data_IF_683107255724
#
_entry.id   IF_683107255724
#
_cell.length_a   1.000
_cell.length_b   1.000
_cell.length_c   1.000
_cell.angle_alpha   90.00
_cell.angle_beta   90.00
_cell.angle_gamma   90.00
#
_symmetry.space_group_name_H-M   'P 1'
#
loop_
_entity.id
_entity.type
_entity.pdbx_description
1 polymer ?
#
# COMPACT_ATOMS: atom_id res chain seq x y z
N UNK A 1 37.86 -42.68 3.37
CA UNK A 1 36.97 -41.53 3.09
C UNK A 1 35.59 -41.30 3.58
N UNK A 2 34.89 -41.31 4.33
CA UNK A 2 33.53 -42.00 4.12
C UNK A 2 32.58 -40.70 4.29
N UNK A 3 32.23 -40.18 3.96
CA UNK A 3 31.52 -38.40 3.83
C UNK A 3 29.92 -39.11 4.66
N UNK A 4 29.78 -38.94 6.21
CA UNK A 4 28.13 -39.39 6.08
C UNK A 4 27.37 -37.83 6.05
N UNK A 5 26.84 -38.42 5.40
CA UNK A 5 25.67 -37.75 5.05
C UNK A 5 24.48 -38.05 6.14
N UNK A 6 24.41 -36.81 7.03
CA UNK A 6 23.42 -37.14 7.93
C UNK A 6 22.07 -35.90 7.39
N UNK A 7 20.93 -36.86 7.67
CA UNK A 7 19.70 -36.10 7.66
C UNK A 7 19.95 -34.61 8.30
N UNK A 8 19.66 -33.65 7.92
CA UNK A 8 19.25 -32.36 8.62
C UNK A 8 17.67 -32.59 9.13
N UNK A 9 17.78 -33.12 10.42
CA UNK A 9 16.78 -33.41 11.31
C UNK A 9 16.12 -31.97 11.77
N UNK A 10 15.13 -31.62 10.76
CA UNK A 10 14.17 -30.62 11.19
C UNK A 10 13.71 -30.78 12.40
N UNK A 11 14.29 -30.30 13.40
CA UNK A 11 13.80 -30.62 15.02
C UNK A 11 11.79 -29.86 15.14
N UNK A 12 11.13 -30.62 15.68
CA UNK A 12 10.01 -30.32 16.01
C UNK A 12 9.85 -29.13 16.68
N UNK A 13 9.50 -28.36 15.38
CA UNK A 13 9.08 -26.69 15.82
C UNK A 13 7.77 -26.57 17.37
N UNK A 14 8.60 -26.37 18.40
CA UNK A 14 7.13 -26.19 19.48
C UNK A 14 6.14 -25.43 19.18
N UNK A 15 5.02 -25.99 19.52
CA UNK A 15 3.84 -25.49 19.61
C UNK A 15 3.95 -23.39 19.89
N UNK A 16 4.83 -23.39 20.86
CA UNK A 16 4.90 -21.84 21.20
C UNK A 16 5.74 -20.68 19.75
N UNK A 17 6.59 -21.52 19.29
CA UNK A 17 7.11 -21.22 17.83
C UNK A 17 5.95 -21.06 16.76
N UNK A 18 5.26 -21.71 16.38
CA UNK A 18 3.65 -21.55 15.44
C UNK A 18 3.25 -20.47 15.78
N UNK A 19 2.66 -20.66 16.85
CA UNK A 19 2.02 -19.29 17.32
C UNK A 19 2.49 -18.04 16.83
N UNK A 20 3.73 -18.13 17.49
CA UNK A 20 5.10 -16.73 17.35
C UNK A 20 4.84 -16.35 15.79
N UNK A 21 4.82 -17.63 14.74
CA UNK A 21 5.05 -16.84 13.36
C UNK A 21 3.60 -16.61 12.61
N UNK A 22 2.50 -17.43 13.35
CA UNK A 22 1.34 -16.86 12.87
C UNK A 22 0.69 -15.65 13.01
N UNK A 23 0.98 -15.49 14.43
CA UNK A 23 0.66 -13.76 15.01
C UNK A 23 1.83 -12.80 14.28
N UNK A 24 2.50 -13.13 14.14
CA UNK A 24 3.75 -12.36 12.71
C UNK A 24 3.09 -12.08 11.85
N UNK A 25 2.88 -12.98 11.05
CA UNK A 25 2.13 -12.82 9.78
C UNK A 25 0.60 -12.27 9.81
N UNK A 26 -0.25 -12.27 10.77
CA UNK A 26 -1.45 -11.51 11.02
C UNK A 26 -1.61 -10.18 11.25
N UNK A 27 -0.19 -10.21 12.19
CA UNK A 27 -0.08 -8.54 12.21
C UNK A 27 0.55 -7.81 11.30
N UNK A 28 1.35 -7.99 9.76
CA UNK A 28 1.29 -7.60 9.21
C UNK A 28 0.76 -7.65 8.25
N UNK A 29 -0.53 -8.45 7.51
CA UNK A 29 -1.63 -8.40 6.93
C UNK A 29 -2.61 -7.20 7.46
N UNK A 30 -2.67 -7.15 8.86
CA UNK A 30 -3.67 -6.32 9.50
C UNK A 30 -2.85 -4.70 9.16
N UNK A 31 -1.61 -4.68 10.07
CA UNK A 31 -0.82 -3.46 9.38
C UNK A 31 -0.66 -3.35 8.18
N UNK A 32 -1.16 -4.05 6.78
CA UNK A 32 -0.94 -3.59 6.06
C UNK A 32 -2.19 -3.14 4.95
N UNK A 33 -3.62 -3.48 5.92
CA UNK A 33 -4.97 -3.44 5.64
C UNK A 33 -5.35 -1.74 6.16
N UNK A 34 -5.00 -1.55 7.50
CA UNK A 34 -4.86 -0.78 7.70
C UNK A 34 -4.10 0.98 7.21
N UNK A 35 -3.14 1.13 6.70
CA UNK A 35 -2.59 1.74 5.69
C UNK A 35 -3.46 1.51 4.37
N UNK A 36 -4.09 0.87 3.59
CA UNK A 36 -5.32 1.34 2.38
C UNK A 36 -6.57 1.73 2.89
N UNK A 37 -7.00 1.39 4.07
CA UNK A 37 -8.14 2.17 5.63
C UNK A 37 -7.53 3.47 5.74
N UNK A 38 -6.41 3.89 6.07
CA UNK A 38 -6.35 5.08 6.08
C UNK A 38 -5.82 5.81 5.43
N UNK A 39 -5.50 5.24 3.83
CA UNK A 39 -5.45 6.40 2.33
C UNK A 39 -6.76 6.32 1.92
N UNK A 40 -8.05 5.57 2.42
CA UNK A 40 -8.86 5.94 2.00
C UNK A 40 -9.95 6.42 2.90
N UNK A 41 -9.45 7.25 3.95
CA UNK A 41 -10.33 8.52 4.90
C UNK A 41 -10.40 9.46 3.84
N UNK A 42 -11.58 10.11 4.36
CA UNK A 42 -11.83 11.38 3.64
C UNK A 42 -10.63 12.27 3.57
N UNK A 43 -10.43 12.74 4.89
CA UNK A 43 -9.14 13.38 5.08
C UNK A 43 -8.04 13.06 4.34
N UNK A 44 -7.72 12.16 4.11
CA UNK A 44 -6.53 11.55 3.89
C UNK A 44 -6.64 11.57 2.53
N UNK A 45 -8.04 11.44 1.66
CA UNK A 45 -8.05 11.74 0.10
C UNK A 45 -8.48 13.28 -0.23
N UNK A 46 -8.58 13.66 0.51
CA UNK A 46 -8.48 15.40 0.48
C UNK A 46 -6.84 15.92 0.59
N UNK A 47 -6.06 15.36 1.84
CA UNK A 47 -4.65 15.67 1.87
C UNK A 47 -3.76 15.55 0.44
N UNK A 48 -4.36 13.88 0.22
CA UNK A 48 -3.82 13.50 -0.97
C UNK A 48 -4.12 14.22 -2.68
N UNK A 49 -5.06 14.81 -2.46
CA UNK A 49 -5.37 15.38 -3.48
C UNK A 49 -4.91 16.87 -3.44
N UNK A 50 -4.90 17.41 -2.72
CA UNK A 50 -4.05 18.99 -2.34
C UNK A 50 -2.78 18.40 -3.00
N UNK A 51 -2.10 17.62 -2.50
CA UNK A 51 -0.19 17.28 -2.41
C UNK A 51 0.11 17.32 -4.57
N UNK A 52 -0.91 16.31 -4.79
CA UNK A 52 -0.62 15.86 -6.32
C UNK A 52 -1.31 16.91 -6.80
N UNK A 53 -2.05 17.78 -6.61
CA UNK A 53 -2.35 18.97 -7.58
C UNK A 53 -1.51 20.15 -7.28
N UNK A 54 -0.63 20.16 -5.97
CA UNK A 54 0.19 21.39 -5.88
C UNK A 54 1.89 20.80 -6.62
N UNK A 55 1.76 19.58 -6.75
CA UNK A 55 3.26 19.05 -7.37
C UNK A 55 2.69 19.16 -8.78
N UNK A 56 1.55 18.96 -9.58
CA UNK A 56 1.25 19.30 -11.04
C UNK A 56 1.52 20.78 -11.34
N UNK A 57 0.88 21.61 -10.43
CA UNK A 57 1.10 23.47 -10.64
C UNK A 57 2.47 23.26 -10.62
N UNK A 58 3.12 22.91 -10.00
CA UNK A 58 4.55 23.40 -10.05
C UNK A 58 5.51 22.94 -11.40
N UNK A 59 4.89 21.95 -11.61
CA UNK A 59 5.63 21.40 -13.17
C UNK A 59 4.49 21.68 -13.69
N UNK A 60 3.70 22.20 -14.27
CA UNK A 60 3.39 23.13 -14.82
C UNK A 60 3.90 24.07 -15.45
N UNK A 61 3.79 25.18 -14.07
CA UNK A 61 4.53 26.12 -14.22
C UNK A 61 6.20 26.29 -14.82
N UNK A 62 6.63 24.82 -14.65
CA UNK A 62 8.35 24.82 -14.73
C UNK A 62 8.05 24.26 -16.44
N UNK A 63 7.09 23.41 -16.96
CA UNK A 63 6.82 23.44 -18.40
C UNK A 63 6.68 24.53 -19.17
N UNK A 64 5.89 25.49 -18.60
CA UNK A 64 5.26 27.07 -19.28
C UNK A 64 6.93 27.88 -19.76
N UNK A 65 7.21 27.76 -18.32
CA UNK A 65 8.85 28.57 -18.37
C UNK A 65 9.75 28.21 -19.60
N UNK A 66 10.04 26.37 -19.52
CA UNK A 66 11.16 25.64 -20.52
C UNK A 66 10.19 26.11 -21.95
N UNK A 67 8.89 25.61 -22.13
CA UNK A 67 8.93 25.93 -23.77
C UNK A 67 8.31 27.29 -24.29
N UNK A 68 8.09 28.23 -23.30
CA UNK A 68 8.05 29.99 -23.80
C UNK A 68 9.58 29.98 -24.06
N UNK A 69 10.69 29.28 -23.66
CA UNK A 69 11.81 29.53 -24.29
C UNK A 69 12.23 28.86 -24.93
N UNK A 70 11.82 27.64 -25.28
CA UNK A 70 12.36 26.86 -26.76
C UNK A 70 11.17 26.48 -27.32
N UNK A 71 10.48 27.06 -27.93
CA UNK A 71 9.44 26.67 -28.82
C UNK A 71 9.58 25.51 -29.59
N UNK A 72 10.59 25.42 -30.21
CA UNK A 72 10.89 23.77 -31.29
C UNK A 72 11.36 23.03 -30.04
N UNK A 73 11.40 22.45 -29.17
CA UNK A 73 11.57 21.61 -28.24
C UNK A 73 10.91 21.97 -26.44
N UNK A 74 9.96 21.70 -26.95
CA UNK A 74 8.64 21.41 -25.99
C UNK A 74 8.66 20.45 -25.11
N UNK A 75 8.84 20.37 -23.52
CA UNK A 75 8.61 19.16 -22.98
C UNK A 75 6.78 18.85 -22.08
N UNK A 76 6.56 17.89 -22.03
CA UNK A 76 5.17 17.56 -21.24
C UNK A 76 5.45 17.18 -19.99
N UNK A 77 6.39 18.02 -18.87
CA UNK A 77 6.46 17.54 -17.72
C UNK A 77 5.66 16.91 -16.32
N UNK A 78 4.68 17.76 -16.60
CA UNK A 78 3.01 17.25 -15.99
C UNK A 78 2.57 17.00 -16.22
N UNK A 79 2.20 16.55 -17.20
CA UNK A 79 1.32 15.08 -17.45
C UNK A 79 2.00 14.37 -17.69
N UNK A 80 3.08 13.87 -17.67
CA UNK A 80 4.34 12.83 -17.70
C UNK A 80 4.18 12.43 -15.99
N UNK A 81 4.79 12.90 -15.30
CA UNK A 81 5.01 12.98 -13.90
C UNK A 81 2.96 12.45 -13.21
N UNK A 82 2.06 13.08 -13.63
CA UNK A 82 0.61 12.76 -13.39
C UNK A 82 0.49 11.44 -13.54
N UNK A 83 0.36 10.64 -14.84
CA UNK A 83 0.29 9.35 -15.51
C UNK A 83 1.50 8.53 -14.24
N UNK A 84 2.49 8.90 -14.42
CA UNK A 84 3.93 8.23 -13.44
C UNK A 84 2.78 7.65 -12.16
N UNK A 85 2.64 9.21 -11.44
CA UNK A 85 1.85 8.72 -10.20
C UNK A 85 0.81 7.97 -9.73
N UNK A 86 0.11 8.17 -10.83
CA UNK A 86 -1.39 6.99 -11.01
C UNK A 86 -0.76 5.58 -10.94
N UNK A 87 -0.04 5.55 -12.29
CA UNK A 87 0.77 4.08 -12.16
C UNK A 87 1.74 3.32 -11.08
N UNK A 88 2.24 4.21 -10.27
CA UNK A 88 2.93 4.48 -9.31
C UNK A 88 1.72 3.54 -8.25
N UNK A 89 0.88 4.12 -7.73
CA UNK A 89 -0.30 3.83 -6.04
C UNK A 89 -0.99 2.90 -6.79
N UNK A 90 -1.17 2.45 -8.59
CA UNK A 90 -1.60 1.18 -8.99
C UNK A 90 -0.66 0.04 -8.56
N UNK A 91 0.77 0.33 -8.60
CA UNK A 91 1.48 -0.51 -8.87
C UNK A 91 1.61 -0.85 -7.19
N UNK A 92 1.73 0.19 -6.27
CA UNK A 92 1.59 -0.47 -4.95
C UNK A 92 0.53 -1.50 -4.51
N UNK A 93 -0.73 -0.78 -4.74
CA UNK A 93 -1.61 -1.92 -4.27
C UNK A 93 -1.61 -3.06 -4.89
N UNK A 94 -0.88 -3.44 -6.27
CA UNK A 94 -0.48 -4.48 -6.93
C UNK A 94 -0.15 -5.19 -6.01
N UNK A 95 1.23 -5.05 -5.49
CA UNK A 95 2.52 -5.14 -5.02
C UNK A 95 1.96 -5.88 -3.41
N UNK A 96 0.70 -4.80 -2.31
CA UNK A 96 0.43 -5.84 -2.04
C UNK A 96 -0.90 -6.29 -1.66
N UNK A 97 -1.52 -6.51 -2.81
CA UNK A 97 -2.01 -7.66 -2.90
C UNK A 97 -1.36 -8.77 -3.06
N UNK A 98 -0.20 -8.74 -3.54
CA UNK A 98 0.80 -10.03 -4.26
C UNK A 98 0.99 -10.11 -2.34
N UNK A 99 1.42 -9.13 -1.52
CA UNK A 99 2.15 -9.96 -0.34
C UNK A 99 1.14 -10.59 0.78
N UNK A 100 -0.38 -9.80 0.39
CA UNK A 100 -1.46 -10.45 1.20
C UNK A 100 -1.50 -12.05 0.66
N UNK A 101 -1.50 -12.35 -0.16
CA UNK A 101 -1.70 -13.76 -0.93
C UNK A 101 -0.66 -14.73 -0.58
N UNK A 102 0.69 -13.65 -0.97
CA UNK A 102 1.91 -14.54 -0.13
C UNK A 102 1.51 -15.13 1.59
N UNK A 103 0.95 -14.06 2.20
CA UNK A 103 1.18 -13.96 3.79
C UNK A 103 0.09 -15.64 3.91
N UNK A 104 -1.14 -15.85 3.43
CA UNK A 104 -2.51 -16.51 3.41
C UNK A 104 -1.74 -18.03 2.67
N UNK A 105 -0.82 -17.49 1.58
CA UNK A 105 0.14 -19.00 1.55
C UNK A 105 1.48 -19.56 2.42
N UNK A 106 1.28 -18.57 3.65
CA UNK A 106 2.44 -19.19 4.25
C UNK A 106 1.50 -19.75 5.41
N UNK A 107 0.27 -19.08 5.60
CA UNK A 107 -0.55 -19.59 6.85
C UNK A 107 -0.98 -21.09 6.29
N UNK A 108 -1.87 -21.33 5.47
CA UNK A 108 -2.03 -22.64 4.83
C UNK A 108 -0.87 -23.74 5.14
N UNK A 109 0.41 -23.11 5.02
CA UNK A 109 1.66 -24.11 5.13
C UNK A 109 1.71 -24.19 6.72
N UNK A 110 1.54 -23.44 7.58
CA UNK A 110 1.59 -23.65 8.80
C UNK A 110 0.35 -24.58 9.43
N UNK A 111 -0.46 -24.31 8.60
CA UNK A 111 -2.21 -25.05 8.95
C UNK A 111 -2.40 -26.82 8.28
N UNK A 112 -1.34 -26.85 7.53
CA UNK A 112 -1.39 -27.88 6.87
C UNK A 112 -0.25 -29.08 7.79
N UNK A 113 0.51 -28.64 8.33
CA UNK A 113 1.03 -29.07 9.50
C UNK A 113 0.68 -30.14 10.79
N UNK A 114 0.78 -31.10 10.45
CA UNK A 114 0.17 -32.34 11.41
C UNK A 114 0.24 -32.50 12.58
N UNK A 115 1.05 -31.67 13.06
CA UNK A 115 1.40 -31.05 14.88
C UNK A 115 0.28 -30.41 15.09
N UNK A 116 -0.38 -29.31 14.45
CA UNK A 116 -1.50 -28.18 14.58
C UNK A 116 -2.42 -28.44 15.79
N UNK A 117 -2.75 -28.08 17.14
CA UNK A 117 -4.14 -28.30 17.55
C UNK A 117 -5.06 -27.78 17.15
N UNK A 118 -6.11 -28.51 16.63
CA UNK A 118 -7.67 -28.22 16.51
C UNK A 118 -8.03 -27.07 16.81
N UNK A 119 -7.69 -26.53 17.71
CA UNK A 119 -8.43 -25.46 18.61
C UNK A 119 -8.36 -24.34 17.98
N UNK A 120 -7.43 -24.12 17.80
CA UNK A 120 -6.66 -22.81 17.03
C UNK A 120 -6.79 -22.82 15.49
N UNK A 121 -6.73 -23.75 14.66
CA UNK A 121 -6.90 -23.80 13.41
C UNK A 121 -8.22 -23.14 13.07
N UNK A 122 -9.21 -23.74 13.65
CA UNK A 122 -10.49 -22.33 13.25
C UNK A 122 -10.45 -21.14 13.46
N UNK A 123 -9.91 -20.86 14.80
CA UNK A 123 -9.55 -19.21 14.54
C UNK A 123 -9.23 -18.63 13.86
N UNK A 124 -7.96 -19.09 12.99
CA UNK A 124 -6.63 -18.62 12.35
C UNK A 124 -7.96 -18.99 10.76
N UNK A 125 -8.57 -19.92 10.62
CA UNK A 125 -9.41 -20.05 9.27
C UNK A 125 -10.18 -19.07 9.17
N UNK A 126 -11.08 -18.88 10.14
CA UNK A 126 -12.01 -17.26 10.68
C UNK A 126 -11.24 -16.04 10.03
N UNK A 127 -10.15 -15.49 10.78
CA UNK A 127 -9.66 -14.78 10.57
C UNK A 127 -8.81 -14.55 8.70
N UNK A 128 -8.44 -15.43 8.83
CA UNK A 128 -7.92 -16.10 7.21
C UNK A 128 -9.06 -15.36 6.13
N UNK A 129 -10.16 -16.25 6.04
CA UNK A 129 -11.41 -15.52 5.85
C UNK A 129 -11.76 -14.06 5.34
N UNK A 130 -12.01 -13.70 6.79
CA UNK A 130 -11.89 -12.05 7.13
C UNK A 130 -11.59 -11.42 6.08
N UNK A 131 -9.74 -11.79 6.30
CA UNK A 131 -8.96 -11.03 5.25
C UNK A 131 -9.13 -11.22 4.08
N UNK A 132 -9.24 -12.63 3.49
CA UNK A 132 -9.50 -12.93 1.71
C UNK A 132 -10.94 -11.54 1.56
N UNK A 133 -12.10 -12.04 2.18
CA UNK A 133 -12.94 -10.86 1.99
C UNK A 133 -12.51 -9.55 1.75
N UNK A 134 -11.80 -8.81 2.73
CA UNK A 134 -11.05 -7.64 2.70
C UNK A 134 -10.21 -7.22 1.47
N UNK A 135 -9.72 -8.18 0.84
CA UNK A 135 -8.32 -8.58 -0.40
C UNK A 135 -9.34 -8.88 -1.61
N UNK A 136 -10.11 -8.95 -1.40
CA UNK A 136 -11.47 -8.89 -2.29
C UNK A 136 -12.01 -7.45 -2.66
N UNK A 137 -12.65 -6.78 -1.72
CA UNK A 137 -13.15 -5.38 -1.19
C UNK A 137 -12.56 -4.64 -2.26
N UNK A 138 -13.10 -4.31 -3.13
CA UNK A 138 -12.09 -3.38 -4.40
C UNK A 138 -12.39 -1.95 -3.82
N UNK A 139 -13.09 -1.45 -2.83
CA UNK A 139 -13.13 0.01 -2.05
C UNK A 139 -12.15 0.04 -1.48
N UNK A 140 -11.58 -1.18 -0.76
CA UNK A 140 -10.90 -1.39 0.16
C UNK A 140 -9.47 -1.56 -0.11
N UNK A 141 -9.21 -1.80 -1.48
CA UNK A 141 -8.33 -2.33 -2.29
C UNK A 141 -8.03 -1.36 -3.39
N UNK A 142 -8.16 -0.11 -3.05
CA UNK A 142 -7.67 0.89 -3.93
C UNK A 142 -7.26 2.04 -3.05
N UNK A 143 -6.23 3.09 -4.46
CA UNK A 143 -5.93 4.45 -3.49
C UNK A 143 -6.46 4.99 -4.53
N UNK A 144 -7.83 6.12 -4.32
CA UNK A 144 -8.51 7.00 -5.04
C UNK A 144 -7.69 7.71 -5.46
N UNK A 145 -7.62 7.94 -6.97
CA UNK A 145 -7.05 8.88 -7.67
C UNK A 145 -7.95 9.69 -8.74
N UNK A 146 -9.35 9.67 -8.32
CA UNK A 146 -10.38 10.39 -9.17
C UNK A 146 -10.26 11.64 -9.03
N UNK A 147 -10.03 12.41 -7.71
CA UNK A 147 -9.60 13.54 -7.52
C UNK A 147 -8.13 14.47 -7.77
N UNK A 148 -7.65 13.56 -8.76
CA UNK A 148 -6.36 14.02 -9.39
C UNK A 148 -6.59 15.01 -10.16
N UNK A 149 -5.77 15.84 -10.88
CA UNK A 149 -5.78 17.03 -11.79
C UNK A 149 -5.78 16.06 -13.28
N UNK A 150 -6.54 16.74 -14.03
CA UNK A 150 -6.94 16.59 -15.44
C UNK A 150 -5.81 16.33 -16.02
N UNK A 151 -5.61 16.05 -17.43
CA UNK A 151 -4.34 16.03 -18.36
C UNK A 151 -4.69 17.69 -18.79
N UNK A 152 -3.96 18.22 -19.00
CA UNK A 152 -3.62 19.84 -19.41
C UNK A 152 -5.08 20.72 -18.22
N UNK A 153 -5.43 20.30 -17.41
CA UNK A 153 -5.23 21.23 -16.38
C UNK A 153 -4.81 22.43 -16.49
N UNK A 154 -5.28 23.73 -16.42
CA UNK A 154 -4.93 25.16 -15.98
C UNK A 154 -4.46 25.35 -15.19
N UNK A 155 -3.58 26.14 -14.94
CA UNK A 155 -3.03 26.96 -13.73
C UNK A 155 -3.76 27.91 -13.28
N UNK A 156 -5.26 27.32 -12.56
CA UNK A 156 -6.17 28.11 -11.70
C UNK A 156 -6.16 28.40 -10.68
N UNK A 157 -5.36 29.28 -10.13
CA UNK A 157 -4.49 29.59 -8.65
C UNK A 157 -5.79 30.88 -8.02
N UNK A 158 -6.87 30.49 -7.03
CA UNK A 158 -7.19 31.23 -6.03
C UNK A 158 -8.20 30.79 -5.02
N UNK A 159 -8.07 29.58 -4.73
CA UNK A 159 -9.02 28.97 -3.86
C UNK A 159 -8.61 28.13 -2.59
N UNK A 160 -8.05 27.17 -2.98
CA UNK A 160 -7.08 25.91 -2.39
C UNK A 160 -6.20 26.22 -1.50
N UNK A 161 -5.48 27.48 -0.82
CA UNK A 161 -4.95 27.84 0.33
C UNK A 161 -5.36 28.68 1.34
N UNK A 162 -6.75 28.11 1.60
CA UNK A 162 -7.01 27.99 3.31
C UNK A 162 -5.60 27.29 4.16
N UNK A 163 -4.63 27.69 4.64
CA UNK A 163 -3.72 26.87 5.43
C UNK A 163 -4.60 26.06 6.30
N UNK A 164 -4.34 24.58 6.24
CA UNK A 164 -4.71 24.06 7.23
C UNK A 164 -3.87 24.30 8.66
N UNK A 165 -4.56 25.10 9.07
CA UNK A 165 -4.17 25.75 10.85
C UNK A 165 -4.14 24.32 11.79
N UNK A 166 -3.93 23.25 11.56
CA UNK A 166 -3.43 22.40 12.75
C UNK A 166 -1.35 22.35 13.36
N UNK A 167 -2.32 23.80 13.96
CA UNK A 167 -1.52 24.21 14.99
C UNK A 167 -2.25 23.14 16.00
N UNK A 168 -1.82 21.92 16.23
CA UNK A 168 -1.38 21.11 17.34
C UNK A 168 -0.57 19.42 17.37
N UNK A 169 0.71 19.88 17.08
CA UNK A 169 1.30 18.41 17.40
C UNK A 169 1.63 18.62 19.31
N UNK A 170 1.03 18.42 20.00
CA UNK A 170 0.74 17.97 21.40
C UNK A 170 2.00 17.28 21.87
N UNK A 171 3.01 17.20 22.16
CA UNK A 171 3.73 16.60 22.61
C UNK A 171 3.58 16.99 24.28
N UNK A 172 3.66 15.83 25.15
CA UNK A 172 4.01 15.47 26.36
C UNK A 172 4.02 14.05 26.53
#
# INVERSE_FOLDING_TARGET
MKISTRPRIMGDKSHDDWKSDCRVIIKRVRASFSVLVYMNLPKTLVRLNKIVKDVYVQFKFAEDVWNGRHPDNRVQLANYWLEWIKKYYARVVSKFKANIAKAMAQIDKVMADDDMPDGYAVQWLELMAQFEEMAENADLMRIDTSGFPAFNSPITETEDIEEDRDTEMGGT
#
